data_IF_271684110480
#
_entry.id   IF_271684110480
#
_cell.length_a   1.000
_cell.length_b   1.000
_cell.length_c   1.000
_cell.angle_alpha   90.00
_cell.angle_beta   90.00
_cell.angle_gamma   90.00
#
_symmetry.space_group_name_H-M   'P 1'
#
loop_
_entity.id
_entity.type
_entity.pdbx_description
1 polymer ?
#
# COMPACT_ATOMS: atom_id res chain seq x y z
N UNK A 1 -25.94 4.60 0.18
CA UNK A 1 -25.37 5.45 1.59
C UNK A 1 -24.65 6.72 0.73
N UNK A 2 -25.36 7.93 0.96
CA UNK A 2 -24.60 9.23 0.46
C UNK A 2 -23.38 9.47 0.81
N UNK A 3 -22.46 9.19 0.27
CA UNK A 3 -21.01 9.31 0.12
C UNK A 3 -19.99 10.87 0.22
N UNK A 4 -20.21 11.42 1.33
CA UNK A 4 -19.33 12.39 1.46
C UNK A 4 -18.44 13.04 0.51
N UNK A 5 -18.20 13.89 -0.45
CA UNK A 5 -17.40 14.67 -0.96
C UNK A 5 -15.96 15.13 0.27
N UNK A 6 -14.70 13.94 0.15
CA UNK A 6 -13.98 14.57 0.97
C UNK A 6 -12.33 15.30 0.67
N UNK A 7 -12.31 16.47 0.85
CA UNK A 7 -11.40 17.70 0.65
C UNK A 7 -10.33 18.18 1.30
N UNK A 8 -10.41 17.51 2.22
CA UNK A 8 -9.48 17.36 3.46
C UNK A 8 -7.67 17.42 3.47
N UNK A 9 -7.12 18.12 3.56
CA UNK A 9 -5.34 18.06 3.61
C UNK A 9 -4.96 16.89 3.76
N UNK A 10 -5.65 15.73 4.54
CA UNK A 10 -4.89 14.20 4.92
C UNK A 10 -5.85 13.86 6.28
N UNK A 11 -6.36 13.13 6.34
CA UNK A 11 -6.41 12.02 5.26
C UNK A 11 -7.66 12.30 4.36
N UNK A 12 -7.26 12.24 3.06
CA UNK A 12 -7.88 12.28 1.57
C UNK A 12 -8.55 11.27 1.23
N UNK A 13 -9.58 11.49 0.29
CA UNK A 13 -10.24 10.42 -0.15
C UNK A 13 -9.37 9.29 -1.02
N UNK A 14 -9.04 7.72 -0.54
CA UNK A 14 -8.96 6.64 -1.05
C UNK A 14 -9.04 6.51 -2.41
N UNK A 15 -7.94 6.35 -3.27
CA UNK A 15 -9.06 5.88 -4.93
C UNK A 15 -9.45 4.14 -4.48
N UNK A 16 -10.69 4.02 -5.15
CA UNK A 16 -11.36 2.88 -5.68
C UNK A 16 -10.58 1.40 -5.22
N UNK A 17 -9.60 1.25 -6.33
CA UNK A 17 -9.04 0.64 -6.58
C UNK A 17 -8.22 -0.35 -5.28
N UNK A 18 -7.62 1.09 -4.39
CA UNK A 18 -7.13 0.79 -3.10
C UNK A 18 -7.88 0.06 -2.00
N UNK A 19 -9.30 1.22 -2.29
CA UNK A 19 -10.10 0.64 -1.32
C UNK A 19 -10.53 -0.78 -1.25
N UNK A 20 -10.92 -1.38 -2.68
CA UNK A 20 -11.31 -3.02 -2.71
C UNK A 20 -10.07 -3.79 -2.32
N UNK A 21 -8.46 -3.60 -2.81
CA UNK A 21 -7.65 -4.19 -2.25
C UNK A 21 -7.29 -4.45 -0.87
N UNK A 22 -7.94 -3.53 -0.24
CA UNK A 22 -7.80 -3.51 1.48
C UNK A 22 -8.87 -4.32 1.83
N UNK A 23 -9.99 -4.42 0.86
CA UNK A 23 -10.94 -5.19 1.31
C UNK A 23 -10.87 -6.80 0.83
N UNK A 24 -9.73 -7.19 0.57
CA UNK A 24 -9.43 -8.97 0.33
C UNK A 24 -9.03 -9.45 1.53
N UNK A 25 -8.74 -10.22 1.29
CA UNK A 25 -8.59 -11.14 2.71
C UNK A 25 -7.51 -11.60 3.18
N UNK A 26 -6.35 -10.91 4.08
CA UNK A 26 -5.11 -10.58 4.12
C UNK A 26 -4.77 -12.29 5.06
N UNK A 27 -3.73 -12.33 5.34
CA UNK A 27 -3.02 -13.72 6.13
C UNK A 27 -2.12 -12.38 7.07
N UNK A 28 -1.49 -13.28 8.12
CA UNK A 28 -0.59 -13.17 8.61
C UNK A 28 0.66 -12.87 7.82
N UNK A 29 1.45 -11.64 7.77
CA UNK A 29 2.49 -11.45 7.45
C UNK A 29 4.06 -12.11 7.28
N UNK A 30 4.02 -12.31 9.06
CA UNK A 30 5.14 -13.20 9.30
C UNK A 30 4.62 -14.59 9.11
N UNK A 31 3.97 -15.01 8.62
CA UNK A 31 3.56 -16.54 8.86
C UNK A 31 3.58 -17.01 6.53
N UNK A 32 2.91 -15.78 5.70
CA UNK A 32 2.92 -15.79 4.78
C UNK A 32 4.52 -15.99 3.75
N UNK A 33 5.08 -16.97 3.39
CA UNK A 33 5.74 -17.04 2.85
C UNK A 33 6.48 -16.07 1.29
N UNK A 34 4.77 -15.98 0.58
CA UNK A 34 4.96 -15.05 -0.42
C UNK A 34 4.85 -13.64 -0.28
N UNK A 35 4.08 -13.21 1.06
CA UNK A 35 4.69 -11.57 1.54
C UNK A 35 6.18 -11.14 1.77
N UNK A 36 7.24 -11.97 1.79
CA UNK A 36 8.13 -11.69 1.62
C UNK A 36 8.39 -11.27 0.01
N UNK A 37 8.21 -11.96 -0.93
CA UNK A 37 8.62 -11.65 -2.68
C UNK A 37 7.63 -10.17 -2.66
N UNK A 38 6.17 -9.90 -2.08
CA UNK A 38 5.39 -9.41 -2.10
C UNK A 38 5.63 -8.14 -1.95
N UNK A 39 6.26 -7.87 -0.60
CA UNK A 39 6.71 -6.62 0.14
C UNK A 39 8.26 -6.15 -0.35
N UNK A 40 9.10 -6.92 -1.07
CA UNK A 40 10.34 -6.98 -1.70
C UNK A 40 9.80 -6.18 -3.05
N UNK A 41 8.97 -6.60 -3.56
CA UNK A 41 8.55 -6.19 -5.11
C UNK A 41 8.10 -4.33 -4.89
N UNK A 42 7.29 -4.50 -3.86
CA UNK A 42 6.71 -3.15 -3.56
C UNK A 42 7.53 -2.11 -2.98
N UNK A 43 8.68 -2.79 -2.50
CA UNK A 43 9.50 -1.46 -2.35
C UNK A 43 10.14 -1.17 -3.40
N UNK A 44 10.76 -2.31 -4.46
CA UNK A 44 11.35 -2.22 -5.66
C UNK A 44 10.53 -1.01 -6.54
N UNK A 45 9.46 -1.40 -6.60
CA UNK A 45 8.07 -0.39 -7.28
C UNK A 45 8.35 1.08 -7.02
N UNK A 46 8.31 1.39 -5.30
CA UNK A 46 8.38 2.73 -5.09
C UNK A 46 9.82 3.08 -5.42
N UNK A 47 10.67 2.33 -4.94
CA UNK A 47 12.12 3.06 -5.48
C UNK A 47 11.90 3.49 -7.12
N UNK A 48 11.53 2.72 -8.14
CA UNK A 48 11.60 2.96 -9.23
C UNK A 48 10.24 4.61 -9.50
N UNK A 49 8.87 4.67 -8.88
CA UNK A 49 8.17 5.98 -8.70
C UNK A 49 8.75 7.04 -8.11
N UNK A 50 9.65 7.17 -7.07
CA UNK A 50 10.65 8.01 -6.71
C UNK A 50 11.60 7.98 -7.23
N UNK A 51 12.26 7.29 -8.17
CA UNK A 51 13.83 7.50 -9.16
C UNK A 51 14.62 7.43 -8.30
N UNK A 52 14.77 6.43 -7.18
CA UNK A 52 16.25 6.08 -6.38
C UNK A 52 16.43 4.54 -6.56
N UNK A 53 18.19 4.96 -6.36
CA UNK A 53 18.67 3.51 -6.51
C UNK A 53 18.93 2.76 -4.78
N UNK A 54 18.88 3.58 -3.89
CA UNK A 54 18.56 3.29 -2.42
C UNK A 54 18.02 2.40 -2.43
N UNK A 55 17.84 1.53 -1.21
CA UNK A 55 16.68 0.79 -0.33
C UNK A 55 16.13 1.29 0.08
N UNK A 56 14.44 0.63 -0.31
CA UNK A 56 12.90 1.52 0.10
C UNK A 56 12.43 0.12 1.01
N UNK A 57 12.25 0.85 2.44
CA UNK A 57 11.59 0.24 3.15
C UNK A 57 10.34 1.38 3.83
N UNK A 58 8.71 0.01 3.88
CA UNK A 58 8.06 0.67 4.72
C UNK A 58 8.04 0.42 5.68
N UNK A 59 7.75 1.30 6.83
CA UNK A 59 8.09 1.35 8.61
C UNK A 59 6.98 1.22 9.08
N UNK A 60 5.71 1.74 8.85
CA UNK A 60 4.45 1.82 9.22
C UNK A 60 3.70 0.48 8.61
N UNK A 61 2.72 -0.25 9.08
CA UNK A 61 1.89 -0.94 8.72
C UNK A 61 0.92 -0.92 9.89
#
# INVERSE_FOLDING_TARGET
MNKPYVFTPGPTEVRENVRLARAMEATNPDLDIRFYDFYKETCEKIGEIIGTSNDVYILSG
#
